data_IF_255804157082
#
_entry.id   IF_255804157082
#
_cell.length_a   1.000
_cell.length_b   1.000
_cell.length_c   1.000
_cell.angle_alpha   90.00
_cell.angle_beta   90.00
_cell.angle_gamma   90.00
#
_symmetry.space_group_name_H-M   'P 1'
#
loop_
_entity.id
_entity.type
_entity.pdbx_description
1 polymer ?
#
# COMPACT_ATOMS: atom_id res chain seq x y z
N UNK A 1 1.52 -10.87 -15.47
CA UNK A 1 2.35 -11.92 -14.82
C UNK A 1 2.14 -13.60 -14.98
N UNK A 2 2.97 -14.02 -15.72
CA UNK A 2 3.56 -15.26 -16.23
C UNK A 2 3.91 -15.96 -15.45
N UNK A 3 3.46 -16.25 -13.98
CA UNK A 3 4.40 -17.59 -13.53
C UNK A 3 3.23 -18.24 -13.16
N UNK A 4 3.30 -19.51 -12.59
CA UNK A 4 2.15 -20.03 -12.24
C UNK A 4 1.51 -19.90 -11.12
N UNK A 5 -0.07 -19.65 -11.56
CA UNK A 5 -0.77 -19.04 -9.78
C UNK A 5 -0.70 -19.43 -8.79
N UNK A 6 -0.09 -20.29 -8.52
CA UNK A 6 0.29 -21.13 -7.13
C UNK A 6 1.44 -20.86 -6.50
N UNK A 7 2.05 -20.29 -6.92
CA UNK A 7 3.32 -19.23 -6.53
C UNK A 7 3.27 -18.13 -5.77
N UNK A 8 2.06 -17.34 -6.27
CA UNK A 8 1.97 -16.50 -5.48
C UNK A 8 1.02 -16.64 -4.15
N UNK A 9 0.16 -17.71 -4.65
CA UNK A 9 -0.51 -18.23 -3.18
C UNK A 9 0.12 -18.76 -2.21
N UNK A 10 1.35 -19.82 -2.61
CA UNK A 10 2.18 -20.28 -1.82
C UNK A 10 3.02 -19.17 -1.20
N UNK A 11 3.11 -17.79 -1.36
CA UNK A 11 4.09 -16.98 -1.05
C UNK A 11 3.05 -16.06 0.17
N UNK A 12 1.64 -15.88 -0.13
CA UNK A 12 0.97 -15.56 0.86
C UNK A 12 0.44 -15.95 2.02
N UNK A 13 0.73 -17.08 1.94
CA UNK A 13 0.80 -17.92 3.55
C UNK A 13 1.81 -17.83 4.40
N UNK A 14 2.66 -17.01 4.52
CA UNK A 14 4.39 -16.61 4.74
C UNK A 14 3.82 -16.05 6.26
N UNK A 15 2.49 -15.64 6.74
CA UNK A 15 2.42 -15.52 8.08
C UNK A 15 1.05 -16.73 8.66
N UNK A 16 0.81 -16.39 9.66
CA UNK A 16 -0.18 -16.54 10.23
C UNK A 16 -1.75 -16.77 10.27
N UNK A 17 -2.87 -16.89 9.57
CA UNK A 17 -3.72 -17.01 8.82
C UNK A 17 -4.55 -16.83 9.34
N UNK A 18 -5.95 -16.48 9.66
CA UNK A 18 -7.36 -16.78 10.48
C UNK A 18 -7.31 -18.60 10.12
N UNK A 19 -7.56 -19.68 10.87
CA UNK A 19 -8.25 -20.93 10.90
C UNK A 19 -9.46 -21.34 10.60
N UNK A 20 -10.79 -20.25 11.22
CA UNK A 20 -11.48 -20.41 11.11
C UNK A 20 -12.61 -19.82 10.43
N UNK A 21 -13.24 -20.88 9.52
CA UNK A 21 -14.12 -19.94 8.56
C UNK A 21 -15.32 -18.80 9.15
N UNK A 22 -15.79 -18.98 10.43
CA UNK A 22 -16.57 -17.92 10.96
C UNK A 22 -16.30 -16.22 10.84
N UNK A 23 -14.77 -16.72 11.22
CA UNK A 23 -14.07 -15.16 11.33
C UNK A 23 -14.16 -14.70 9.93
N UNK A 24 -13.82 -15.30 8.66
CA UNK A 24 -13.99 -14.80 7.44
C UNK A 24 -15.19 -13.94 6.90
N UNK A 25 -16.23 -15.22 7.53
CA UNK A 25 -17.94 -14.69 7.32
C UNK A 25 -18.05 -13.23 8.14
N UNK A 26 -17.44 -13.22 8.93
CA UNK A 26 -17.59 -12.11 9.99
C UNK A 26 -17.17 -10.89 9.30
N UNK A 27 -16.00 -10.79 9.05
CA UNK A 27 -15.26 -9.78 8.08
C UNK A 27 -15.63 -9.27 6.94
N UNK A 28 -16.11 -10.44 6.14
CA UNK A 28 -16.83 -10.08 4.61
C UNK A 28 -18.23 -9.46 5.02
N UNK A 29 -18.64 -9.79 6.00
CA UNK A 29 -19.94 -8.76 6.52
C UNK A 29 -19.99 -7.42 6.85
N UNK A 30 -18.97 -6.90 7.63
CA UNK A 30 -18.24 -5.83 8.03
C UNK A 30 -18.04 -4.54 6.76
N UNK A 31 -16.94 -5.77 6.10
CA UNK A 31 -16.43 -4.81 4.87
C UNK A 31 -17.60 -4.55 3.65
N UNK A 32 -18.70 -5.28 4.08
CA UNK A 32 -19.65 -5.12 3.13
C UNK A 32 -20.40 -4.30 3.73
N UNK A 33 -20.39 -3.62 4.39
CA UNK A 33 -21.72 -2.81 5.54
C UNK A 33 -20.72 -1.71 5.52
N UNK A 34 -19.25 -1.13 6.37
CA UNK A 34 -19.04 -0.60 6.03
C UNK A 34 -18.31 0.05 4.86
N UNK A 35 -17.89 -0.63 3.90
CA UNK A 35 -17.23 -0.52 1.91
C UNK A 35 -18.04 -0.83 1.61
N UNK A 36 -19.30 -0.44 0.84
CA UNK A 36 -20.13 -1.04 0.01
C UNK A 36 -19.88 -0.94 -1.92
N UNK A 37 -18.76 -0.16 -1.60
CA UNK A 37 -18.02 -0.29 -3.06
C UNK A 37 -16.61 -1.16 -3.21
N UNK A 38 -15.99 -1.44 -4.48
CA UNK A 38 -15.03 -2.23 -4.80
C UNK A 38 -14.83 -3.17 -4.38
N UNK A 39 -13.82 -4.21 -3.70
CA UNK A 39 -13.60 -5.56 -3.71
C UNK A 39 -12.89 -6.18 -2.35
N UNK A 40 -13.38 -5.13 -1.42
CA UNK A 40 -12.93 -4.94 0.07
C UNK A 40 -14.02 -6.69 0.64
N UNK A 41 -15.06 -6.40 0.87
CA UNK A 41 -15.80 -7.78 1.01
C UNK A 41 -15.51 -8.87 0.38
N UNK A 42 -14.81 -8.95 -0.91
CA UNK A 42 -14.35 -10.67 -1.09
C UNK A 42 -13.10 -10.58 -1.13
N UNK A 43 -12.15 -9.78 -1.20
CA UNK A 43 -10.55 -10.20 -0.63
C UNK A 43 -11.01 -10.75 0.68
N UNK A 44 -11.46 -10.44 1.67
CA UNK A 44 -11.58 -10.77 3.28
C UNK A 44 -12.19 -12.07 3.20
N UNK A 45 -12.41 -12.35 2.15
CA UNK A 45 -13.23 -13.99 1.91
C UNK A 45 -12.00 -15.12 2.25
N UNK A 46 -12.56 -15.98 2.96
CA UNK A 46 -11.60 -17.26 2.73
C UNK A 46 -10.06 -17.90 1.26
N UNK A 47 -9.23 -17.70 1.83
CA UNK A 47 -8.61 -17.80 0.35
C UNK A 47 -7.99 -19.16 1.08
N UNK A 48 -6.66 -19.56 0.10
CA UNK A 48 -5.63 -20.74 0.15
C UNK A 48 -5.21 -21.11 1.62
N UNK A 49 -4.70 -19.75 1.35
CA UNK A 49 -4.15 -20.18 3.14
C UNK A 49 -5.08 -20.35 4.46
N UNK A 50 -6.59 -20.66 4.46
CA UNK A 50 -7.02 -21.53 5.45
C UNK A 50 -7.20 -22.39 5.24
N UNK A 51 -6.71 -23.43 4.12
CA UNK A 51 -6.62 -25.32 3.63
C UNK A 51 -4.91 -25.31 3.75
N UNK A 52 -4.19 -24.19 3.86
CA UNK A 52 -2.78 -24.29 4.25
C UNK A 52 -2.61 -25.45 5.64
N UNK A 53 -1.93 -26.60 5.26
CA UNK A 53 -1.67 -27.46 6.30
C UNK A 53 0.74 -27.07 6.64
N UNK A 54 0.91 -26.25 6.20
CA UNK A 54 2.21 -25.57 6.03
C UNK A 54 2.38 -24.81 7.04
N UNK A 55 3.27 -24.90 8.04
CA UNK A 55 3.31 -23.64 8.85
C UNK A 55 4.14 -22.56 8.06
N UNK A 56 4.28 -21.00 8.37
CA UNK A 56 5.49 -20.44 8.31
C UNK A 56 6.89 -20.85 8.48
N UNK A 57 7.67 -20.99 7.56
CA UNK A 57 8.95 -21.42 7.62
C UNK A 57 10.14 -20.74 8.49
N UNK A 58 9.59 -19.42 8.06
CA UNK A 58 10.05 -18.28 8.97
C UNK A 58 9.26 -17.51 9.76
N UNK A 59 9.45 -16.88 10.70
CA UNK A 59 9.61 -16.35 11.71
C UNK A 59 9.07 -14.76 11.46
N UNK A 60 8.09 -14.50 11.46
CA UNK A 60 7.94 -12.71 10.97
C UNK A 60 9.20 -11.86 11.28
N UNK A 61 9.65 -11.28 10.58
CA UNK A 61 10.60 -10.38 10.51
C UNK A 61 10.60 -9.38 11.35
N UNK A 62 11.24 -9.16 12.57
CA UNK A 62 11.20 -8.52 13.08
C UNK A 62 12.47 -6.85 12.72
N UNK A 63 11.99 -6.56 12.24
CA UNK A 63 12.55 -5.02 11.81
C UNK A 63 13.26 -4.39 12.93
N UNK A 64 14.59 -4.38 12.55
CA UNK A 64 15.76 -3.90 13.25
C UNK A 64 16.50 -3.19 12.18
N UNK A 65 17.40 -2.18 12.85
CA UNK A 65 18.08 -1.45 11.94
C UNK A 65 20.09 -1.85 12.22
N UNK A 66 20.22 -2.54 11.39
CA UNK A 66 21.83 -2.66 11.77
C UNK A 66 22.37 -1.77 10.70
N UNK A 67 22.01 -1.21 9.58
CA UNK A 67 22.22 -0.27 9.23
C UNK A 67 22.40 1.17 9.22
N UNK A 68 23.78 1.88 8.34
CA UNK A 68 24.12 3.04 9.19
C UNK A 68 22.73 4.54 8.23
N UNK A 69 22.67 3.81 6.93
CA UNK A 69 22.07 4.84 6.20
C UNK A 69 20.45 4.61 6.26
N UNK A 70 19.35 5.12 6.84
CA UNK A 70 18.24 5.26 6.89
C UNK A 70 17.26 4.52 5.60
N UNK A 71 16.39 4.13 5.73
CA UNK A 71 15.49 3.68 4.58
C UNK A 71 14.74 5.21 4.20
N UNK A 72 14.03 5.10 3.21
CA UNK A 72 13.01 6.38 2.64
C UNK A 72 12.22 5.45 2.65
N UNK A 73 10.56 5.68 3.77
CA UNK A 73 9.18 5.06 3.52
C UNK A 73 8.62 6.13 2.70
N UNK A 74 7.83 5.59 2.04
CA UNK A 74 6.86 6.80 1.19
C UNK A 74 5.42 5.74 1.29
N UNK A 75 4.83 6.58 2.05
CA UNK A 75 3.08 5.89 1.84
C UNK A 75 2.33 6.96 1.64
N UNK A 76 1.00 6.93 0.66
CA UNK A 76 0.15 8.45 0.79
C UNK A 76 -1.25 7.97 1.38
N UNK A 77 -1.63 9.01 1.84
CA UNK A 77 -3.04 9.27 3.04
C UNK A 77 -3.89 8.14 2.73
N UNK A 78 -4.28 8.13 1.01
CA UNK A 78 -5.38 7.45 0.57
C UNK A 78 -5.25 6.26 -0.27
N UNK A 79 -3.87 5.94 -0.35
CA UNK A 79 -3.57 4.22 -0.60
C UNK A 79 -4.42 3.03 -0.21
N UNK A 80 -5.47 2.94 -1.12
CA UNK A 80 -6.02 1.54 -0.89
C UNK A 80 -5.70 0.18 -0.87
N UNK A 81 -4.22 0.35 -1.58
CA UNK A 81 -3.39 -1.18 -1.19
C UNK A 81 -2.86 -1.58 0.05
N UNK A 82 -2.13 -0.11 0.17
CA UNK A 82 -0.87 -0.35 1.64
C UNK A 82 -1.51 0.50 2.35
N UNK A 83 -1.98 1.01 3.42
CA UNK A 83 -2.89 1.70 3.89
C UNK A 83 -1.61 2.58 5.37
N UNK A 84 -1.47 4.23 4.88
CA UNK A 84 -1.00 4.88 5.33
C UNK A 84 -0.32 4.90 6.78
N UNK A 85 -1.25 4.20 7.60
CA UNK A 85 -0.73 3.71 8.97
C UNK A 85 0.39 2.79 9.52
N UNK A 86 0.76 1.95 8.07
CA UNK A 86 1.55 0.87 7.52
C UNK A 86 2.91 1.44 7.33
N UNK A 87 2.48 2.49 6.89
CA UNK A 87 4.07 3.38 6.37
C UNK A 87 4.61 3.64 7.58
N UNK A 88 3.57 4.74 8.21
CA UNK A 88 3.61 5.54 9.37
C UNK A 88 4.40 4.58 10.56
N UNK A 89 3.86 3.09 10.65
CA UNK A 89 4.74 2.36 11.66
C UNK A 89 5.92 1.72 11.31
N UNK A 90 6.49 1.39 10.07
CA UNK A 90 7.27 0.88 8.91
C UNK A 90 8.56 2.43 9.29
N UNK A 91 8.18 3.16 9.31
CA UNK A 91 9.26 4.62 9.31
C UNK A 91 9.68 5.17 10.78
N UNK A 92 8.52 4.45 11.59
CA UNK A 92 9.39 4.71 13.24
C UNK A 92 9.76 3.74 13.33
N UNK A 93 9.64 2.24 12.95
CA UNK A 93 10.22 0.92 13.45
C UNK A 93 11.86 1.40 13.37
N UNK A 94 11.78 1.75 11.64
CA UNK A 94 13.18 1.63 11.10
C UNK A 94 13.74 2.96 11.07
N UNK A 95 13.38 3.83 12.49
CA UNK A 95 13.75 4.97 12.55
C UNK A 95 14.08 6.09 10.93
N UNK A 96 13.22 6.33 10.41
CA UNK A 96 13.25 6.11 8.91
C UNK A 96 12.73 7.52 8.24
N UNK A 97 13.27 8.50 7.94
CA UNK A 97 11.90 9.37 7.10
C UNK A 97 11.35 9.05 6.30
N UNK A 98 9.92 9.63 6.79
CA UNK A 98 8.83 9.55 6.10
C UNK A 98 8.50 10.54 4.75
N UNK A 99 8.36 9.95 3.39
CA UNK A 99 7.78 10.83 2.24
C UNK A 99 6.48 10.65 2.34
N UNK A 100 5.29 11.32 2.70
CA UNK A 100 3.82 11.29 3.01
C UNK A 100 3.07 11.82 1.45
N UNK A 101 2.13 11.14 0.80
CA UNK A 101 2.08 11.94 -0.45
C UNK A 101 0.24 12.40 -0.07
N UNK A 102 -0.14 13.18 0.10
CA UNK A 102 -0.74 13.93 0.84
C UNK A 102 -2.38 14.28 -0.70
N UNK A 103 -3.25 13.84 -0.27
CA UNK A 103 -4.20 13.92 -1.15
C UNK A 103 -4.86 12.85 -2.52
N UNK A 104 -3.62 11.79 -2.26
CA UNK A 104 -3.75 11.18 -3.48
C UNK A 104 -4.02 9.62 -2.87
N UNK A 105 -5.24 9.03 -3.85
CA UNK A 105 -5.61 7.52 -3.40
C UNK A 105 -4.64 6.54 -4.47
N UNK A 106 -3.90 7.13 -5.34
CA UNK A 106 -2.75 5.91 -6.09
C UNK A 106 -2.28 4.97 -5.54
N UNK A 107 -1.45 4.08 -5.78
CA UNK A 107 -1.01 2.87 -5.50
C UNK A 107 0.59 2.75 -6.08
N UNK A 108 1.67 2.36 -5.31
CA UNK A 108 3.10 2.93 -5.95
C UNK A 108 3.05 4.45 -6.95
N UNK A 109 4.32 5.32 -5.71
CA UNK A 109 4.60 6.39 -6.34
C UNK A 109 5.69 7.09 -7.02
N UNK A 110 6.75 6.15 -6.78
CA UNK A 110 8.24 6.65 -7.31
C UNK A 110 8.31 6.49 -9.02
N UNK A 111 7.38 4.98 -9.76
CA UNK A 111 7.75 4.88 -10.65
C UNK A 111 6.36 4.24 -11.22
N UNK A 112 5.33 4.67 -11.22
CA UNK A 112 4.02 4.23 -11.52
C UNK A 112 4.03 4.00 -13.08
N UNK A 113 4.31 3.39 -14.07
CA UNK A 113 4.26 3.17 -15.43
C UNK A 113 3.91 2.16 -15.87
N UNK A 114 3.33 1.37 -14.61
CA UNK A 114 2.60 -0.08 -14.88
C UNK A 114 0.93 0.51 -14.78
N UNK A 115 0.85 1.71 -14.20
CA UNK A 115 -0.55 2.65 -14.35
C UNK A 115 -0.87 3.58 -15.60
N UNK A 116 0.07 3.47 -16.59
CA UNK A 116 0.28 4.50 -17.83
C UNK A 116 0.84 5.21 -18.23
N UNK A 117 0.60 5.44 -19.18
CA UNK A 117 1.84 6.61 -19.74
C UNK A 117 1.75 8.57 -19.88
N UNK A 118 0.32 8.58 -19.12
CA UNK A 118 0.37 9.80 -18.26
C UNK A 118 0.86 10.55 -17.60
N UNK A 119 1.25 11.60 -18.10
CA UNK A 119 2.20 12.47 -17.25
C UNK A 119 2.02 13.40 -15.60
N UNK A 120 0.36 13.31 -15.87
CA UNK A 120 -0.51 13.07 -14.54
C UNK A 120 -0.46 12.20 -13.50
N UNK A 121 0.33 11.26 -14.18
CA UNK A 121 0.16 10.00 -12.92
C UNK A 121 1.74 10.30 -11.86
N UNK A 122 2.91 11.35 -12.11
CA UNK A 122 3.88 11.43 -11.93
C UNK A 122 3.87 12.34 -10.44
N UNK A 123 4.93 11.67 -9.39
CA UNK A 123 4.96 12.19 -8.17
C UNK A 123 5.89 13.21 -8.08
N UNK A 124 6.43 14.29 -8.61
CA UNK A 124 7.62 14.98 -8.70
C UNK A 124 8.65 14.72 -7.24
N UNK A 125 7.63 15.39 -6.57
CA UNK A 125 8.03 16.05 -5.28
C UNK A 125 8.70 14.60 -5.05
N UNK A 126 7.67 13.29 -4.66
CA UNK A 126 8.45 11.61 -4.35
C UNK A 126 9.37 11.35 -5.32
N UNK A 127 9.36 11.85 -6.58
CA UNK A 127 10.74 11.84 -7.28
C UNK A 127 12.05 11.89 -7.08
N UNK A 128 11.90 13.27 -6.71
CA UNK A 128 13.03 14.38 -5.98
C UNK A 128 13.43 14.07 -5.02
N UNK A 129 12.87 13.71 -3.94
CA UNK A 129 13.47 12.62 -2.42
C UNK A 129 14.15 11.55 -2.30
N UNK A 130 13.27 10.80 -3.65
CA UNK A 130 13.96 9.45 -3.74
C UNK A 130 15.65 9.46 -4.73
N UNK A 131 15.45 10.53 -5.67
CA UNK A 131 16.46 10.76 -6.20
C UNK A 131 17.44 11.20 -5.37
N UNK A 132 17.23 12.25 -5.01
CA UNK A 132 17.97 12.95 -3.97
C UNK A 132 18.49 11.98 -2.46
N UNK A 133 17.90 10.65 -2.53
CA UNK A 133 18.52 9.74 -1.61
C UNK A 133 19.19 8.93 -2.80
N UNK A 134 19.25 7.85 -3.63
CA UNK A 134 19.92 7.13 -4.10
C UNK A 134 20.60 7.68 -5.15
N UNK A 135 20.90 8.83 -5.77
CA UNK A 135 21.72 9.47 -6.26
C UNK A 135 23.00 10.56 -5.75
N UNK A 136 22.45 11.04 -4.73
CA UNK A 136 23.02 12.13 -4.35
C UNK A 136 23.80 11.57 -2.56
N UNK A 137 23.12 10.32 -2.01
CA UNK A 137 23.10 9.94 -0.87
C UNK A 137 22.36 11.21 0.17
N UNK A 138 21.45 11.77 0.03
CA UNK A 138 20.95 12.79 0.65
C UNK A 138 19.85 12.51 1.29
N UNK A 139 19.99 12.05 2.55
CA UNK A 139 18.53 11.75 3.28
C UNK A 139 17.54 13.01 3.52
N UNK A 140 16.43 12.66 3.04
CA UNK A 140 15.23 14.11 3.13
C UNK A 140 15.16 13.62 5.00
N UNK A 141 14.57 15.12 5.07
CA UNK A 141 13.34 14.09 6.34
C UNK A 141 11.69 14.54 6.49
N UNK A 142 11.48 14.07 7.57
CA UNK A 142 9.68 13.79 6.69
C UNK A 142 9.56 14.99 5.80
N UNK A 143 8.73 14.52 4.76
CA UNK A 143 8.25 15.52 3.68
C UNK A 143 6.94 14.96 3.78
N UNK A 144 5.93 16.03 3.12
CA UNK A 144 4.48 16.17 2.33
C UNK A 144 4.88 16.97 1.49
N UNK A 145 4.18 15.51 0.31
CA UNK A 145 4.13 15.74 -1.26
C UNK A 145 3.00 15.89 -1.38
N UNK A 146 2.15 16.88 -2.25
CA UNK A 146 0.97 17.56 -2.88
C UNK A 146 0.85 17.47 -4.33
N UNK A 147 1.78 16.33 -4.98
CA UNK A 147 1.68 16.40 -6.42
C UNK A 147 0.77 16.09 -7.22
N UNK A 148 -0.69 15.83 -6.50
CA UNK A 148 -2.10 15.78 -7.38
C UNK A 148 -2.96 16.76 -6.37
N UNK A 149 -3.24 17.35 -7.03
CA UNK A 149 -4.17 17.83 -6.65
C UNK A 149 -5.74 17.53 -7.45
N UNK A 150 -6.52 17.81 -6.14
CA UNK A 150 -8.01 17.19 -6.57
C UNK A 150 -8.52 17.85 -7.68
N UNK A 151 -8.91 16.33 -8.85
CA UNK A 151 -10.01 17.00 -9.77
C UNK A 151 -10.60 18.13 -9.37
N UNK A 152 -10.70 19.46 -9.86
CA UNK A 152 -12.09 20.76 -9.41
C UNK A 152 -13.10 19.92 -10.04
N UNK A 153 -14.44 20.13 -9.11
CA UNK A 153 -15.54 19.48 -9.41
C UNK A 153 -15.91 20.09 -10.65
N UNK A 154 -16.41 19.51 -11.57
CA UNK A 154 -17.14 19.91 -12.91
C UNK A 154 -18.45 20.33 -12.23
N UNK A 155 -18.93 21.58 -12.81
CA UNK A 155 -20.56 22.02 -12.40
C UNK A 155 -21.03 20.95 -12.98
N UNK A 156 -22.15 20.28 -12.33
CA UNK A 156 -22.97 19.37 -12.73
C UNK A 156 -23.22 19.83 -13.92
N UNK A 157 -23.04 19.70 -15.09
CA UNK A 157 -23.94 19.85 -16.59
C UNK A 157 -25.31 19.27 -16.64
N UNK A 158 -25.82 19.26 -15.69
CA UNK A 158 -27.28 18.26 -16.07
C UNK A 158 -27.82 18.01 -14.59
N UNK A 159 -28.30 19.21 -13.85
CA UNK A 159 -29.30 18.86 -12.55
C UNK A 159 -30.43 18.11 -13.07
N UNK A 160 -30.49 16.77 -13.02
CA UNK A 160 -31.26 15.84 -13.44
C UNK A 160 -32.95 16.56 -12.36
N UNK A 161 -34.08 16.80 -13.46
CA UNK A 161 -35.22 17.64 -13.04
C UNK A 161 -36.25 16.67 -11.96
#
# INVERSE_FOLDING_TARGET
MTGPPHLAEALLCEAEWPTDPDQYRSDMRELRDAHPFGTGAGTAGPGVCLYSESQPTEPLVELTREWETPALVIAGEFDASTHYAGGVAMAQRLDSPLVTVVDDGAHIYYNPQFLGDEEDVRHPCVADAVESYLLDGRVPEDTACHDRPRPTAAADENPTP
#
